data_IF_552204802321
#
_entry.id   IF_552204802321
#
_cell.length_a   1.000
_cell.length_b   1.000
_cell.length_c   1.000
_cell.angle_alpha   90.00
_cell.angle_beta   90.00
_cell.angle_gamma   90.00
#
_symmetry.space_group_name_H-M   'P 1'
#
loop_
_entity.id
_entity.type
_entity.pdbx_description
1 polymer ?
#
# COMPACT_ATOMS: atom_id res chain seq x y z
N UNK A 1 -1.51 -5.02 -2.36
CA UNK A 1 -0.73 -6.48 -3.31
C UNK A 1 0.11 -6.79 -1.96
N UNK A 2 1.32 -5.91 -2.30
CA UNK A 2 2.43 -5.86 -1.12
C UNK A 2 2.01 -5.69 0.26
N UNK A 3 1.13 -4.71 0.50
CA UNK A 3 0.57 -4.29 1.56
C UNK A 3 -0.60 -5.39 2.53
N UNK A 4 -1.18 -6.69 1.63
CA UNK A 4 -1.59 -7.78 2.42
C UNK A 4 -0.64 -9.28 1.75
N UNK A 5 0.64 -9.18 1.90
CA UNK A 5 1.64 -10.21 1.78
C UNK A 5 1.57 -10.50 3.00
N UNK A 6 2.00 -9.32 3.82
CA UNK A 6 2.61 -10.06 5.38
C UNK A 6 3.94 -10.16 5.42
N UNK A 7 4.45 -9.75 6.50
CA UNK A 7 6.04 -9.20 6.14
C UNK A 7 7.28 -10.38 6.08
N UNK A 8 6.33 -12.32 6.26
CA UNK A 8 6.89 -13.26 6.36
C UNK A 8 6.82 -13.88 4.92
N UNK A 9 6.18 -13.38 3.99
CA UNK A 9 5.74 -13.90 2.76
C UNK A 9 6.54 -12.71 1.53
N UNK A 10 6.79 -11.41 1.94
CA UNK A 10 7.16 -10.66 1.21
C UNK A 10 8.30 -11.26 0.20
N UNK A 11 9.45 -12.01 0.24
CA UNK A 11 10.05 -12.85 -0.45
C UNK A 11 9.56 -13.84 -1.36
N UNK A 12 8.82 -14.46 -0.74
CA UNK A 12 8.05 -15.09 -1.76
C UNK A 12 7.25 -14.78 -2.43
N UNK A 13 6.46 -13.46 -2.31
CA UNK A 13 5.80 -12.58 -3.42
C UNK A 13 7.03 -11.96 -4.42
N UNK A 14 8.21 -12.00 -4.17
CA UNK A 14 8.90 -11.59 -5.27
C UNK A 14 9.88 -12.82 -5.59
N UNK A 15 9.57 -14.08 -5.43
CA UNK A 15 9.92 -15.47 -6.04
C UNK A 15 9.00 -15.68 -7.10
N UNK A 16 7.50 -15.66 -6.63
CA UNK A 16 6.95 -15.63 -7.46
C UNK A 16 7.09 -14.69 -9.28
N UNK A 17 7.22 -13.49 -8.79
CA UNK A 17 7.35 -12.21 -9.92
C UNK A 17 8.24 -12.65 -10.46
N UNK A 18 9.80 -13.57 -9.85
CA UNK A 18 10.74 -13.96 -10.42
C UNK A 18 10.30 -15.31 -12.00
N UNK A 19 9.75 -16.44 -10.59
CA UNK A 19 9.27 -17.29 -11.71
C UNK A 19 8.50 -17.01 -13.29
N UNK A 20 7.10 -16.04 -12.67
CA UNK A 20 6.00 -15.71 -13.58
C UNK A 20 7.23 -14.87 -14.89
N UNK A 21 7.56 -13.89 -15.03
CA UNK A 21 8.36 -13.05 -15.60
C UNK A 21 9.75 -14.19 -16.76
N UNK A 22 9.61 -13.54 -18.17
CA UNK A 22 10.42 -14.30 -19.35
C UNK A 22 12.00 -13.52 -18.86
N UNK A 23 13.15 -14.53 -18.56
CA UNK A 23 14.72 -14.50 -18.43
C UNK A 23 14.88 -13.70 -19.03
N UNK A 24 14.35 -12.97 -20.11
CA UNK A 24 15.37 -11.70 -20.82
C UNK A 24 14.31 -10.54 -20.89
N UNK A 25 14.44 -9.67 -21.23
CA UNK A 25 14.14 -8.40 -21.73
C UNK A 25 12.87 -7.97 -20.81
N UNK A 26 12.63 -8.93 -19.24
CA UNK A 26 11.25 -8.40 -18.66
C UNK A 26 11.47 -7.36 -17.44
N UNK A 27 10.50 -6.31 -16.94
CA UNK A 27 10.46 -5.48 -16.25
C UNK A 27 9.83 -5.56 -15.85
N UNK A 28 9.83 -5.46 -14.25
CA UNK A 28 8.42 -5.78 -13.40
C UNK A 28 8.39 -4.20 -12.44
N UNK A 29 7.50 -3.21 -12.50
CA UNK A 29 6.72 -2.16 -11.70
C UNK A 29 5.67 -2.20 -11.04
N UNK A 30 6.45 -2.30 -9.55
CA UNK A 30 5.10 -2.00 -8.99
C UNK A 30 4.78 -0.72 -7.79
N UNK A 31 4.11 -0.50 -7.69
CA UNK A 31 3.50 0.24 -6.40
C UNK A 31 3.11 -0.38 -5.30
N UNK A 32 3.35 0.49 -4.38
CA UNK A 32 2.82 0.01 -2.98
C UNK A 32 3.10 1.23 -1.65
N UNK A 33 2.15 1.52 -1.06
CA UNK A 33 2.00 2.33 0.42
C UNK A 33 2.94 1.42 1.18
N UNK A 34 3.77 2.10 1.69
CA UNK A 34 5.52 1.94 2.97
C UNK A 34 5.26 3.19 3.68
N UNK A 35 5.73 2.50 5.02
CA UNK A 35 5.97 2.77 6.00
C UNK A 35 6.98 3.88 5.76
N UNK A 36 7.75 4.55 6.51
CA UNK A 36 8.83 5.33 7.05
C UNK A 36 9.42 4.33 7.94
N UNK A 37 11.13 4.23 7.79
CA UNK A 37 11.75 3.51 8.64
C UNK A 37 11.85 3.39 9.91
N UNK A 38 11.67 5.13 10.73
CA UNK A 38 11.42 5.46 11.80
C UNK A 38 10.48 5.22 12.52
N UNK A 39 9.32 4.81 11.70
CA UNK A 39 7.81 4.36 12.68
C UNK A 39 7.92 2.86 12.38
N UNK A 40 8.45 2.31 12.19
CA UNK A 40 8.40 0.39 11.70
C UNK A 40 8.46 0.08 13.09
N UNK A 41 9.57 0.36 14.12
CA UNK A 41 9.36 -0.21 15.14
C UNK A 41 7.87 0.06 16.66
N UNK A 42 7.26 1.41 16.18
CA UNK A 42 6.58 1.73 16.87
C UNK A 42 4.97 0.99 16.60
N UNK A 43 5.30 0.76 14.91
CA UNK A 43 3.90 0.64 14.23
C UNK A 43 3.69 -1.19 14.32
N UNK A 44 4.87 -1.98 14.83
CA UNK A 44 4.68 -3.12 15.31
C UNK A 44 4.06 -3.79 16.67
N UNK A 45 4.66 -2.94 16.92
CA UNK A 45 3.81 -2.54 18.94
C UNK A 45 3.18 -2.45 19.03
N UNK A 46 2.26 -1.34 18.05
CA UNK A 46 0.79 -0.90 18.57
C UNK A 46 -0.32 -1.83 17.79
N UNK A 47 -0.72 -3.05 17.95
CA UNK A 47 -2.10 -3.43 17.11
C UNK A 47 -3.01 -2.65 16.95
N UNK A 48 -2.11 -1.45 15.07
CA UNK A 48 -2.71 -0.45 14.57
C UNK A 48 -4.50 -0.44 14.67
N UNK A 49 -5.19 0.42 14.75
CA UNK A 49 -6.51 0.80 13.97
C UNK A 49 -6.81 0.20 12.67
N UNK A 50 -5.83 0.51 11.71
CA UNK A 50 -5.83 -0.19 10.80
C UNK A 50 -6.21 -1.24 10.88
N UNK A 51 -5.03 -2.17 11.57
CA UNK A 51 -4.80 -3.86 11.42
C UNK A 51 -6.25 -4.06 11.99
N UNK A 52 -6.78 -3.57 13.30
CA UNK A 52 -7.95 -4.24 14.32
C UNK A 52 -9.42 -3.31 12.88
N UNK A 53 -9.37 -2.79 12.52
CA UNK A 53 -10.55 -2.27 11.99
C UNK A 53 -10.34 -1.89 10.94
N UNK A 54 -9.96 -1.98 9.99
CA UNK A 54 -9.83 -2.01 8.62
C UNK A 54 -9.09 -2.72 7.38
N UNK A 55 -8.19 -3.23 7.67
CA UNK A 55 -7.07 -4.17 6.77
C UNK A 55 -6.44 -5.21 8.33
N UNK A 56 -7.40 -6.08 8.51
CA UNK A 56 -6.84 -7.34 9.28
C UNK A 56 -6.23 -7.84 8.55
N UNK A 57 -4.69 -8.14 9.22
CA UNK A 57 -3.26 -8.95 8.89
C UNK A 57 -3.06 -8.12 7.61
N UNK A 58 -3.04 -6.58 7.23
CA UNK A 58 -2.69 -5.86 6.37
C UNK A 58 -1.11 -5.71 7.22
N UNK A 59 0.58 -4.85 6.38
CA UNK A 59 1.95 -4.99 6.67
C UNK A 59 1.89 -4.06 5.74
N UNK A 60 2.31 -2.43 6.54
CA UNK A 60 3.08 -1.67 5.69
C UNK A 60 4.65 -1.68 5.68
N UNK A 61 5.63 -2.76 4.71
CA UNK A 61 6.63 -2.56 4.24
C UNK A 61 7.67 -1.24 4.57
N UNK A 62 8.75 -1.12 5.16
CA UNK A 62 9.58 0.09 4.60
C UNK A 62 10.17 -0.19 3.38
N UNK A 63 11.00 0.80 2.70
CA UNK A 63 11.58 0.37 1.27
C UNK A 63 12.95 -0.86 1.91
N UNK A 64 13.65 -0.87 2.85
CA UNK A 64 14.58 -1.53 3.34
C UNK A 64 13.86 -2.80 3.15
N UNK A 65 12.94 -3.13 3.82
CA UNK A 65 12.36 -4.77 4.21
C UNK A 65 11.81 -5.25 2.64
N UNK A 66 11.02 -4.32 1.82
CA UNK A 66 10.71 -4.09 0.23
C UNK A 66 12.35 -4.87 -0.32
N UNK A 67 12.97 -3.98 -0.28
CA UNK A 67 14.88 -4.45 -1.21
C UNK A 67 15.57 -5.69 -0.14
N UNK A 68 15.23 -5.91 0.67
CA UNK A 68 15.64 -7.05 1.63
C UNK A 68 14.85 -8.36 0.92
N UNK A 69 13.37 -8.28 0.94
CA UNK A 69 12.86 -9.21 0.42
C UNK A 69 13.09 -9.34 -1.10
N UNK A 70 13.34 -8.15 -1.46
CA UNK A 70 13.30 -8.81 -3.21
C UNK A 70 14.63 -9.56 -3.29
N UNK A 71 15.54 -9.24 -3.01
CA UNK A 71 16.98 -10.22 -3.01
C UNK A 71 17.00 -11.22 -2.36
N UNK A 72 16.12 -11.80 -1.51
CA UNK A 72 15.67 -12.75 -0.53
C UNK A 72 15.01 -13.83 -1.58
N UNK A 73 13.88 -13.46 -2.22
CA UNK A 73 13.12 -14.22 -3.45
C UNK A 73 13.08 -14.18 -4.55
N UNK A 74 14.08 -13.24 -5.24
CA UNK A 74 14.36 -13.27 -6.29
C UNK A 74 15.83 -12.94 -6.72
N UNK A 75 16.58 -13.27 -5.43
CA UNK A 75 18.03 -13.36 -5.84
C UNK A 75 18.89 -12.71 -6.66
N UNK A 76 19.84 -12.64 -7.36
CA UNK A 76 20.39 -11.29 -8.59
C UNK A 76 19.50 -11.70 -9.98
N UNK A 77 18.57 -12.10 -10.49
CA UNK A 77 17.58 -12.25 -11.04
C UNK A 77 17.49 -10.67 -11.70
N UNK A 78 16.99 -9.99 -10.49
CA UNK A 78 16.41 -8.36 -10.94
C UNK A 78 17.73 -7.46 -9.92
N UNK A 79 17.94 -6.17 -11.35
CA UNK A 79 18.17 -4.91 -10.26
C UNK A 79 17.10 -4.02 -10.12
N UNK A 80 16.91 -3.14 -9.25
CA UNK A 80 16.61 -2.32 -8.57
C UNK A 80 16.86 -1.44 -10.01
N UNK A 81 16.22 -0.87 -10.69
CA UNK A 81 16.49 0.24 -11.97
C UNK A 81 15.72 1.42 -11.32
N UNK A 82 14.54 1.59 -10.82
CA UNK A 82 14.45 2.94 -9.98
C UNK A 82 13.15 2.87 -9.13
N UNK A 83 13.66 3.68 -8.26
CA UNK A 83 12.57 3.68 -7.19
C UNK A 83 12.10 5.50 -6.57
N UNK A 84 10.61 5.36 -6.99
CA UNK A 84 10.04 6.67 -7.26
C UNK A 84 9.19 7.21 -5.54
N UNK A 85 9.22 8.23 -5.07
CA UNK A 85 8.51 8.77 -4.50
C UNK A 85 6.72 9.30 -5.17
N UNK A 86 6.19 8.84 -5.07
CA UNK A 86 4.66 9.42 -5.65
C UNK A 86 4.42 10.39 -4.73
N UNK A 87 4.59 10.73 -3.42
CA UNK A 87 4.68 11.54 -2.69
C UNK A 87 3.56 10.67 -1.73
N UNK A 88 2.31 11.67 -0.72
CA UNK A 88 1.62 10.87 -0.03
C UNK A 88 0.20 11.51 -0.83
N UNK A 89 -0.48 10.25 -0.41
CA UNK A 89 -2.27 10.42 -1.31
C UNK A 89 -2.68 11.33 -0.16
N UNK A 90 -2.48 11.79 0.68
CA UNK A 90 -3.50 12.82 1.77
C UNK A 90 -4.41 14.11 1.28
N UNK A 91 -4.02 14.61 0.38
CA UNK A 91 -4.99 15.25 -0.72
C UNK A 91 -6.58 14.27 -1.28
N UNK A 92 -6.13 13.05 -1.47
CA UNK A 92 -6.83 12.32 -2.34
C UNK A 92 -7.87 11.40 -0.75
N UNK A 93 -7.16 10.87 0.53
CA UNK A 93 -7.53 10.74 1.21
C UNK A 93 -9.00 12.06 2.18
N UNK A 94 -8.01 13.44 1.82
CA UNK A 94 -9.77 14.32 2.38
C UNK A 94 -10.53 14.24 1.47
N UNK A 95 -10.32 14.01 -0.01
CA UNK A 95 -11.28 14.38 -0.88
C UNK A 95 -12.54 13.52 -0.92
N UNK A 96 -11.88 12.02 -0.04
CA UNK A 96 -12.36 10.75 -0.68
C UNK A 96 -13.49 10.80 1.24
N UNK A 97 -12.83 11.34 1.92
CA UNK A 97 -13.54 12.16 3.71
C UNK A 97 -15.05 12.57 3.23
N UNK A 98 -14.64 13.85 2.35
CA UNK A 98 -15.83 14.70 1.90
C UNK A 98 -16.76 14.09 1.28
N UNK A 99 -16.22 13.10 0.35
CA UNK A 99 -17.35 12.40 -0.79
C UNK A 99 -18.20 11.79 0.31
N UNK A 100 -17.15 10.60 1.25
CA UNK A 100 -18.09 9.96 2.04
C UNK A 100 -19.24 10.73 2.73
N UNK A 101 -18.96 11.99 3.58
CA UNK A 101 -19.68 12.42 4.24
C UNK A 101 -20.24 12.96 3.22
N UNK A 102 -20.77 13.35 2.26
CA UNK A 102 -21.54 13.96 0.90
C UNK A 102 -23.06 12.80 0.91
N UNK A 103 -22.03 11.93 0.25
CA UNK A 103 -23.17 10.47 -0.14
C UNK A 103 -23.48 9.65 1.30
N UNK A 104 -23.29 10.17 2.39
CA UNK A 104 -23.19 8.95 3.75
C UNK A 104 -24.99 8.73 3.45
N UNK A 105 -25.71 9.72 4.00
CA UNK A 105 -26.99 9.78 4.01
C UNK A 105 -28.34 9.30 2.77
N UNK A 106 -27.54 9.94 1.84
CA UNK A 106 -28.44 9.42 0.26
C UNK A 106 -27.80 8.26 -0.09
N UNK A 107 -26.78 8.07 0.24
CA UNK A 107 -25.93 6.63 -0.95
C UNK A 107 -25.88 5.53 0.48
N UNK A 108 -24.68 5.53 1.32
CA UNK A 108 -24.72 4.93 1.98
C UNK A 108 -25.35 4.12 3.54
N UNK A 109 -25.87 5.10 4.32
CA UNK A 109 -26.76 4.71 5.12
C UNK A 109 -28.00 4.18 4.46
N UNK A 110 -28.41 4.69 3.18
CA UNK A 110 -29.83 3.70 3.10
C UNK A 110 -29.17 1.76 2.72
N UNK A 111 -28.22 1.49 2.13
CA UNK A 111 -27.48 -0.07 2.05
C UNK A 111 -27.35 -0.52 3.44
N UNK A 112 -26.50 0.23 4.38
CA UNK A 112 -26.62 -0.64 5.87
C UNK A 112 -28.25 -0.35 6.02
N UNK A 113 -28.83 0.04 6.52
CA UNK A 113 -30.43 -0.27 6.66
C UNK A 113 -31.05 -1.68 6.38
N UNK A 114 -30.52 -1.71 4.30
CA UNK A 114 -31.26 -3.23 4.11
C UNK A 114 -30.48 -4.11 4.10
N UNK A 115 -28.83 -3.87 5.02
CA UNK A 115 -28.40 -5.02 5.70
C UNK A 115 -28.25 -5.41 7.50
N UNK A 116 -29.35 -4.23 7.95
CA UNK A 116 -30.10 -4.83 8.89
C UNK A 116 -29.48 -4.20 10.18
N UNK A 117 -28.24 -3.21 10.07
CA UNK A 117 -27.66 -2.48 10.88
C UNK A 117 -28.37 -1.39 11.78
N UNK A 118 -28.55 -1.70 12.86
CA UNK A 118 -29.05 -0.72 13.54
C UNK A 118 -28.52 0.88 13.92
N UNK A 119 -29.07 2.02 14.21
CA UNK A 119 -28.86 3.22 14.04
C UNK A 119 -27.55 3.62 14.91
N UNK A 120 -27.02 2.90 16.06
CA UNK A 120 -26.21 2.58 16.66
C UNK A 120 -24.83 2.22 15.87
N UNK A 121 -25.30 0.91 15.22
CA UNK A 121 -23.59 0.51 14.65
C UNK A 121 -23.47 1.37 12.86
N UNK A 122 -25.33 1.95 12.52
CA UNK A 122 -24.62 2.80 11.47
C UNK A 122 -23.49 3.96 11.50
N UNK A 123 -23.92 4.68 12.87
CA UNK A 123 -22.87 5.64 13.30
C UNK A 123 -21.69 5.42 13.78
N UNK A 124 -21.40 4.17 14.05
CA UNK A 124 -20.10 3.91 14.73
C UNK A 124 -19.60 3.28 13.25
N UNK A 125 -20.10 2.41 12.09
CA UNK A 125 -19.76 2.40 11.32
C UNK A 125 -18.94 3.82 10.28
N UNK A 126 -20.00 4.94 10.66
CA UNK A 126 -19.49 6.78 10.12
C UNK A 126 -18.62 6.72 10.62
N UNK A 127 -18.38 7.01 11.96
CA UNK A 127 -17.49 7.31 12.79
C UNK A 127 -15.70 6.32 12.77
N UNK A 128 -16.12 5.24 12.21
CA UNK A 128 -15.00 4.73 11.88
C UNK A 128 -14.17 5.26 10.63
N UNK A 129 -15.16 5.22 9.70
CA UNK A 129 -14.37 5.35 8.30
C UNK A 129 -13.85 6.90 7.90
N UNK A 130 -14.73 7.88 8.94
CA UNK A 130 -14.53 9.55 9.00
C UNK A 130 -12.74 9.19 9.65
N UNK A 131 -12.69 8.84 10.74
CA UNK A 131 -11.44 8.21 11.05
C UNK A 131 -10.46 7.98 10.51
N UNK A 132 -10.78 6.44 9.47
CA UNK A 132 -9.79 5.81 9.24
C UNK A 132 -9.40 6.98 7.53
N UNK A 133 -10.10 8.05 7.25
CA UNK A 133 -9.34 8.80 6.41
C UNK A 133 -8.91 9.88 6.77
N UNK A 134 -9.07 10.81 7.73
CA UNK A 134 -8.12 11.52 8.61
C UNK A 134 -7.22 10.77 9.12
N UNK A 135 -7.12 9.88 9.47
CA UNK A 135 -6.02 8.92 9.80
C UNK A 135 -4.73 9.30 8.87
N UNK A 136 -5.22 8.06 7.87
CA UNK A 136 -4.52 7.74 6.53
C UNK A 136 -3.58 9.66 5.79
N UNK A 137 -4.85 10.45 5.67
CA UNK A 137 -4.29 11.64 5.29
C UNK A 137 -3.03 12.32 6.47
N UNK A 138 -3.29 12.67 7.89
CA UNK A 138 -2.81 12.61 8.69
C UNK A 138 -1.19 12.09 8.27
N UNK A 139 -1.27 10.68 8.31
CA UNK A 139 -0.22 9.39 8.01
C UNK A 139 0.89 10.17 6.92
N UNK A 140 0.01 10.28 5.84
CA UNK A 140 0.31 10.72 4.10
C UNK A 140 1.40 12.22 4.16
N UNK A 141 0.22 13.09 4.93
CA UNK A 141 0.91 14.75 5.51
C UNK A 141 2.13 14.68 5.96
N UNK A 142 2.32 13.79 7.38
CA UNK A 142 3.56 13.78 7.99
C UNK A 142 4.51 12.92 7.70
N UNK A 143 4.55 12.17 5.93
CA UNK A 143 5.24 11.72 5.83
C UNK A 143 5.65 10.40 6.66
N UNK A 144 5.06 9.81 7.19
CA UNK A 144 5.05 8.23 8.03
C UNK A 144 4.44 7.64 7.35
N UNK A 145 3.86 7.50 6.13
CA UNK A 145 3.02 7.32 4.97
C UNK A 145 3.90 7.66 3.61
N UNK A 146 4.06 7.02 2.41
CA UNK A 146 4.51 7.14 1.46
C UNK A 146 4.02 6.30 0.09
N UNK A 147 3.88 6.36 -1.13
CA UNK A 147 3.20 5.68 -1.86
C UNK A 147 4.65 6.33 -2.62
N UNK A 148 5.55 4.41 -2.97
CA UNK A 148 6.88 4.45 -3.76
C UNK A 148 6.12 3.68 -4.63
N UNK A 149 7.00 3.79 -6.01
CA UNK A 149 7.25 3.18 -7.16
C UNK A 149 8.13 2.49 -7.40
N UNK A 150 8.54 1.46 -7.15
CA UNK A 150 10.08 -0.06 -7.88
C UNK A 150 9.53 -0.13 -8.72
N UNK A 151 10.87 0.29 -9.23
CA UNK A 151 10.71 -0.31 -11.45
C UNK A 151 12.32 -1.28 -11.04
N UNK A 152 12.00 -2.81 -11.13
CA UNK A 152 12.85 -3.89 -10.99
C UNK A 152 13.11 -4.41 -12.70
N UNK A 153 14.39 -4.47 -13.01
CA UNK A 153 14.88 -5.02 -14.71
C UNK A 153 15.50 -6.15 -14.45
N UNK A 154 15.10 -7.16 -15.33
CA UNK A 154 15.75 -8.70 -15.43
C UNK A 154 17.23 -8.56 -15.69
N UNK A 155 18.23 -8.99 -14.64
CA UNK A 155 19.59 -9.01 -15.48
C UNK A 155 19.82 -9.28 -16.34
N UNK A 156 20.67 -8.64 -17.63
CA UNK A 156 20.87 -9.30 -18.84
C UNK A 156 20.11 -8.16 -19.94
N UNK A 157 19.12 -7.27 -19.04
CA UNK A 157 18.48 -6.96 -20.33
C UNK A 157 18.69 -5.59 -20.69
N UNK A 158 19.32 -5.09 -21.73
CA UNK A 158 19.31 -4.12 -22.31
C UNK A 158 18.79 -2.91 -21.91
N UNK A 159 18.58 -2.53 -21.31
CA UNK A 159 18.28 -0.44 -20.94
C UNK A 159 18.67 0.40 -21.77
N UNK A 160 19.03 0.53 -22.74
CA UNK A 160 19.55 1.62 -23.86
C UNK A 160 18.46 2.16 -24.72
N UNK A 161 17.66 0.61 -24.59
CA UNK A 161 16.31 0.37 -25.93
C UNK A 161 15.14 1.72 -25.56
N UNK A 162 15.12 2.23 -24.44
CA UNK A 162 13.82 2.72 -23.22
C UNK A 162 13.43 4.07 -22.83
N UNK A 163 14.25 4.78 -23.36
CA UNK A 163 14.49 6.46 -23.15
C UNK A 163 12.62 7.13 -24.01
N UNK A 164 11.96 6.04 -23.91
CA UNK A 164 11.04 6.36 -24.83
C UNK A 164 8.92 6.80 -24.23
N UNK A 165 9.53 6.86 -23.00
CA UNK A 165 8.77 7.66 -21.87
C UNK A 165 9.35 8.61 -21.02
N UNK A 166 9.93 10.09 -21.50
CA UNK A 166 9.68 11.07 -21.00
C UNK A 166 8.28 11.59 -21.49
#
# INVERSE_FOLDING_TARGET
>A
MLEHTGIDYLHEYFGVIKDLLTENGSIATFQATMMSESYQADSQATGSFICKHIFPGGYLPTLTETVAAINKGAGDHFVIDRVENFGGLGRAFQAWGEAFDQDFDARIRPDLVTRQLCDAEIEKFRRKWRFYFAYCQAGFEEQVLRTVTVRLVRMGTSILAQDYYM
#
